data_IF_089086320791
#
_entry.id   IF_089086320791
#
_cell.length_a   1.000
_cell.length_b   1.000
_cell.length_c   1.000
_cell.angle_alpha   90.00
_cell.angle_beta   90.00
_cell.angle_gamma   90.00
#
_symmetry.space_group_name_H-M   'P 1'
#
loop_
_entity.id
_entity.type
_entity.pdbx_description
1 polymer ?
#
# COMPACT_ATOMS: atom_id res chain seq x y z
N UNK A 1 13.22 15.49 -12.11
CA UNK A 1 13.20 16.55 -11.05
C UNK A 1 13.23 15.97 -9.96
N UNK A 2 13.65 16.25 -8.97
CA UNK A 2 13.62 15.50 -7.39
C UNK A 2 12.34 15.10 -7.01
N UNK A 3 12.47 14.54 -6.45
CA UNK A 3 10.74 14.59 -5.50
C UNK A 3 10.84 15.69 -4.65
N UNK A 4 9.45 16.07 -4.30
CA UNK A 4 8.65 17.19 -3.88
C UNK A 4 8.26 16.38 -2.49
N UNK A 5 8.91 16.90 -0.66
CA UNK A 5 8.25 16.21 0.17
C UNK A 5 6.89 16.91 0.49
N UNK A 6 5.98 16.62 0.99
CA UNK A 6 5.21 17.12 1.71
C UNK A 6 4.34 16.24 3.53
N UNK A 7 5.02 17.20 4.24
CA UNK A 7 4.65 16.61 6.05
C UNK A 7 3.50 16.61 6.07
N UNK A 8 2.52 15.48 6.13
CA UNK A 8 1.28 15.09 6.61
C UNK A 8 0.64 15.54 7.74
N UNK A 9 1.47 15.97 8.35
CA UNK A 9 1.35 16.58 10.10
C UNK A 9 1.09 17.84 9.73
N UNK A 10 1.33 18.30 8.70
CA UNK A 10 1.05 20.23 8.91
C UNK A 10 -0.23 20.38 7.45
N UNK A 11 0.17 21.79 7.05
CA UNK A 11 -0.86 22.08 5.84
C UNK A 11 -0.25 21.42 4.52
N UNK A 12 -1.38 20.53 4.11
CA UNK A 12 -1.13 20.34 3.20
C UNK A 12 -1.44 20.87 1.80
N UNK A 13 -1.05 21.06 0.57
CA UNK A 13 -1.22 21.47 -0.94
C UNK A 13 -2.34 19.94 -1.09
N UNK A 14 -3.33 20.18 -1.45
CA UNK A 14 -4.23 19.05 -1.85
C UNK A 14 -4.07 18.72 -3.52
N UNK A 15 -3.56 18.03 -3.95
CA UNK A 15 -3.27 17.50 -5.52
C UNK A 15 -5.05 17.49 -5.83
N UNK A 16 -5.48 17.48 -7.32
CA UNK A 16 -6.31 17.60 -8.24
C UNK A 16 -6.45 15.50 -7.65
N UNK A 17 -5.97 15.05 -8.06
CA UNK A 17 -5.69 13.37 -7.42
C UNK A 17 -4.47 12.54 -6.55
N UNK A 18 -5.04 11.76 -5.72
CA UNK A 18 -4.09 11.40 -4.66
C UNK A 18 -4.22 10.02 -4.84
N UNK A 19 -2.52 9.15 -4.78
CA UNK A 19 -2.74 7.97 -4.69
C UNK A 19 -2.30 7.10 -3.48
N UNK A 20 -3.00 6.73 -2.81
CA UNK A 20 -2.56 6.12 -1.62
C UNK A 20 -2.16 4.35 -1.47
N UNK A 21 -0.86 4.67 -1.11
CA UNK A 21 0.11 3.51 -0.73
C UNK A 21 -0.76 2.47 0.44
N UNK A 22 -0.30 1.02 0.49
CA UNK A 22 -0.53 0.16 1.13
C UNK A 22 -0.20 0.18 3.05
N UNK A 23 0.91 1.00 2.61
CA UNK A 23 1.81 1.69 4.06
C UNK A 23 0.24 2.49 4.86
N UNK A 24 -0.51 3.22 4.14
CA UNK A 24 -0.94 4.31 4.64
C UNK A 24 -2.35 4.12 5.03
N UNK A 25 -3.23 3.04 4.11
CA UNK A 25 -4.06 2.23 4.77
C UNK A 25 -4.00 1.02 5.43
N UNK A 26 -2.78 0.98 5.76
CA UNK A 26 -2.54 -0.32 7.13
C UNK A 26 -2.09 0.92 8.11
N UNK A 27 -2.03 1.70 8.00
CA UNK A 27 -1.86 2.37 9.32
C UNK A 27 -2.93 2.93 9.43
N UNK A 28 -3.42 3.89 9.09
CA UNK A 28 -5.03 4.09 9.20
C UNK A 28 -5.79 2.89 10.26
N UNK A 29 -5.95 1.54 9.67
CA UNK A 29 -6.30 0.65 9.81
C UNK A 29 -6.20 0.17 11.73
N UNK A 30 -4.73 0.17 11.34
CA UNK A 30 -4.19 0.25 12.86
C UNK A 30 -4.64 1.08 14.23
N UNK A 31 -4.74 2.14 13.46
CA UNK A 31 -5.16 3.28 14.55
C UNK A 31 -6.63 3.08 14.64
N UNK A 32 -7.52 2.96 14.17
CA UNK A 32 -8.55 2.70 14.22
C UNK A 32 -8.77 0.82 15.09
N UNK A 33 -8.41 0.23 15.10
CA UNK A 33 -7.77 -1.11 15.96
C UNK A 33 -7.26 -0.96 17.08
N UNK A 34 -7.33 0.44 18.07
CA UNK A 34 -6.85 1.38 18.90
C UNK A 34 -5.11 0.78 19.37
N UNK A 35 -4.38 0.66 18.05
CA UNK A 35 -3.08 0.47 17.91
C UNK A 35 -2.46 2.13 17.25
N UNK A 36 -1.03 1.82 16.94
CA UNK A 36 -0.97 2.78 16.08
C UNK A 36 0.14 3.48 16.69
N UNK A 37 1.87 3.77 15.76
CA UNK A 37 2.78 4.68 16.23
C UNK A 37 2.10 5.97 16.37
N UNK A 38 2.80 7.01 15.97
CA UNK A 38 2.91 8.70 15.76
C UNK A 38 2.44 8.69 14.14
N UNK A 39 3.61 7.43 13.46
CA UNK A 39 3.03 8.18 12.26
C UNK A 39 2.05 7.51 11.25
N UNK A 40 1.75 6.39 11.80
CA UNK A 40 0.51 5.58 11.58
C UNK A 40 -1.17 6.65 11.95
N UNK A 41 -0.58 7.40 13.24
CA UNK A 41 -1.92 8.35 13.69
C UNK A 41 -1.91 9.19 12.93
N UNK A 42 -0.73 9.93 12.50
CA UNK A 42 -0.31 11.02 11.43
C UNK A 42 -0.97 10.62 10.10
N UNK A 43 -1.47 9.43 9.66
CA UNK A 43 -1.37 8.84 8.30
C UNK A 43 -3.19 8.72 8.54
N UNK A 44 -3.79 8.23 9.40
CA UNK A 44 -5.12 8.38 9.83
C UNK A 44 -5.63 9.72 9.75
N UNK A 45 -5.08 10.27 10.78
CA UNK A 45 -5.69 12.13 11.15
C UNK A 45 -5.62 12.40 9.25
N UNK A 46 -4.57 11.91 8.76
CA UNK A 46 -4.44 12.88 6.94
C UNK A 46 -5.42 12.31 6.06
N UNK A 47 -5.65 10.72 6.10
CA UNK A 47 -7.13 10.52 5.68
C UNK A 47 -8.45 11.11 5.65
N UNK A 48 -8.60 11.17 7.12
CA UNK A 48 -9.09 11.82 7.36
C UNK A 48 -9.74 13.47 6.74
N UNK A 49 -8.56 14.11 6.73
CA UNK A 49 -8.50 15.34 6.19
C UNK A 49 -8.76 15.88 4.79
N UNK A 50 -8.69 14.25 3.93
CA UNK A 50 -8.67 14.67 2.54
C UNK A 50 -9.97 15.58 2.11
N UNK A 51 -9.79 16.18 1.45
CA UNK A 51 -10.94 17.40 1.15
C UNK A 51 -11.70 16.82 0.16
N UNK A 52 -13.03 17.35 -0.45
CA UNK A 52 -13.90 16.92 -1.63
C UNK A 52 -13.63 17.02 -2.83
N UNK A 53 -12.56 18.12 -2.99
CA UNK A 53 -11.69 18.25 -4.29
C UNK A 53 -10.75 17.53 -4.83
N UNK A 54 -9.98 16.77 -3.65
CA UNK A 54 -8.46 15.93 -3.87
C UNK A 54 -9.73 14.22 -4.52
N UNK A 55 -9.43 14.01 -5.49
CA UNK A 55 -9.52 12.71 -5.64
C UNK A 55 -8.76 11.39 -5.22
N UNK A 56 -9.12 10.97 -3.84
CA UNK A 56 -8.14 10.18 -3.37
C UNK A 56 -8.42 8.57 -3.59
N UNK A 57 -7.67 8.08 -4.50
CA UNK A 57 -8.05 6.34 -4.21
C UNK A 57 -6.53 5.50 -4.49
N UNK A 58 -6.77 4.37 -4.66
CA UNK A 58 -5.80 2.95 -4.34
C UNK A 58 -6.25 2.28 -5.53
N UNK A 59 -5.23 0.88 -5.75
CA UNK A 59 -5.41 -0.18 -6.36
C UNK A 59 -5.25 -1.02 -5.39
N UNK A 60 -5.88 -2.44 -6.29
CA UNK A 60 -6.34 -3.97 -5.95
C UNK A 60 -4.73 -4.55 -5.30
N UNK A 61 -3.73 -3.85 -5.71
CA UNK A 61 -2.81 -4.71 -5.38
C UNK A 61 -2.15 -4.03 -4.13
N UNK A 62 -2.35 -2.80 -4.11
CA UNK A 62 -2.31 -1.83 -2.97
C UNK A 62 -3.34 -2.49 -1.39
N UNK A 63 -4.12 -2.88 -2.27
CA UNK A 63 -5.67 -3.67 -0.91
C UNK A 63 -4.97 -5.34 -0.53
N UNK A 64 -4.54 -5.64 -2.06
CA UNK A 64 -4.20 -7.06 -1.72
C UNK A 64 -2.87 -7.14 -0.92
N UNK A 65 -1.82 -6.17 -0.86
CA UNK A 65 -0.35 -5.82 0.16
C UNK A 65 -0.79 -5.86 1.85
N UNK A 66 -2.08 -5.05 1.76
CA UNK A 66 -2.88 -4.11 3.00
C UNK A 66 -3.25 -6.02 3.76
N UNK A 67 -4.06 -6.51 2.95
CA UNK A 67 -4.36 -7.92 3.68
C UNK A 67 -3.33 -8.70 3.52
N UNK A 68 -2.07 -8.72 3.12
CA UNK A 68 -1.04 -9.47 3.14
C UNK A 68 -0.49 -9.43 4.42
N UNK A 69 -0.08 -7.67 4.44
CA UNK A 69 0.20 -7.55 6.01
C UNK A 69 -0.34 -8.01 7.13
N UNK A 70 -1.72 -8.06 7.13
CA UNK A 70 -2.81 -8.77 7.99
C UNK A 70 -2.48 -10.18 8.44
N UNK A 71 -2.20 -11.11 6.76
CA UNK A 71 -1.64 -12.43 7.15
C UNK A 71 -0.16 -12.51 7.45
N UNK A 72 0.51 -12.06 6.93
CA UNK A 72 2.14 -12.02 7.21
C UNK A 72 2.69 -12.21 8.89
N UNK A 73 1.67 -11.53 9.85
CA UNK A 73 2.35 -11.32 10.88
C UNK A 73 2.01 -12.75 11.84
N UNK A 74 0.92 -13.46 11.49
CA UNK A 74 0.68 -14.64 12.38
C UNK A 74 1.21 -16.15 11.74
N UNK A 75 1.60 -15.87 10.45
CA UNK A 75 2.87 -16.51 9.46
C UNK A 75 4.18 -16.72 9.98
N UNK A 76 4.83 -15.41 10.11
CA UNK A 76 6.21 -15.03 10.64
C UNK A 76 6.51 -15.50 11.79
N UNK A 77 5.56 -15.04 13.10
CA UNK A 77 5.34 -15.46 14.17
C UNK A 77 5.44 -17.39 14.51
N UNK A 78 4.49 -17.64 13.44
CA UNK A 78 4.63 -19.57 13.83
C UNK A 78 5.90 -19.81 12.69
N UNK A 79 6.28 -19.45 11.64
CA UNK A 79 8.08 -19.68 11.59
C UNK A 79 8.86 -19.51 11.93
N UNK A 80 9.38 -18.37 12.73
CA UNK A 80 10.07 -17.82 13.74
C UNK A 80 10.18 -18.91 14.96
N UNK A 81 9.18 -19.33 15.63
CA UNK A 81 8.81 -20.12 16.47
C UNK A 81 9.53 -22.13 15.79
N UNK A 82 10.10 -22.06 14.50
CA UNK A 82 10.48 -23.54 14.02
C UNK A 82 11.81 -23.09 13.67
N UNK A 83 12.23 -21.54 13.84
CA UNK A 83 13.36 -21.50 12.81
C UNK A 83 13.31 -21.65 11.28
N UNK A 84 12.22 -21.25 10.89
CA UNK A 84 11.82 -21.71 9.24
C UNK A 84 11.60 -20.50 8.67
N UNK A 85 11.41 -20.30 7.11
CA UNK A 85 10.83 -19.70 6.14
C UNK A 85 9.52 -19.64 5.99
N UNK A 86 8.40 -19.06 5.52
CA UNK A 86 7.23 -18.99 5.63
C UNK A 86 6.80 -20.10 4.60
N UNK A 87 7.87 -20.19 3.65
CA UNK A 87 7.71 -21.31 1.94
C UNK A 87 7.80 -22.77 3.37
N UNK A 88 9.16 -22.61 3.67
CA UNK A 88 9.49 -23.77 4.75
C UNK A 88 8.12 -24.06 5.86
N UNK A 89 7.86 -23.37 6.61
CA UNK A 89 6.73 -23.79 7.61
C UNK A 89 5.92 -24.65 6.87
N UNK A 90 4.75 -23.94 5.66
CA UNK A 90 3.94 -24.27 4.74
C UNK A 90 4.57 -26.22 4.04
N UNK A 91 5.41 -26.17 3.91
CA UNK A 91 5.96 -27.48 3.58
C UNK A 91 6.04 -28.46 4.83
N UNK A 92 7.27 -27.97 5.79
CA UNK A 92 7.58 -29.45 6.98
C UNK A 92 6.10 -29.26 7.71
N UNK A 93 5.31 -28.04 8.07
CA UNK A 93 4.78 -27.93 9.23
C UNK A 93 3.26 -27.56 8.86
N UNK A 94 2.48 -27.96 8.02
CA UNK A 94 1.53 -27.38 7.58
C UNK A 94 -0.28 -27.58 8.23
N UNK A 95 -0.28 -27.90 9.96
CA UNK A 95 -0.56 -27.33 10.65
C UNK A 95 -0.14 -26.07 11.34
N UNK A 96 0.95 -25.82 11.66
CA UNK A 96 1.07 -24.81 12.09
C UNK A 96 0.95 -23.68 11.10
N UNK A 97 1.13 -23.77 10.03
CA UNK A 97 0.67 -22.97 8.89
C UNK A 97 -0.64 -22.98 8.57
N UNK A 98 -1.14 -23.94 8.72
CA UNK A 98 -2.88 -23.47 8.43
C UNK A 98 -3.84 -23.16 9.69
N UNK A 99 -3.11 -22.71 10.99
CA UNK A 99 -3.31 -22.61 11.98
C UNK A 99 -2.75 -21.02 12.02
N UNK A 100 -1.91 -20.80 11.68
CA UNK A 100 -1.49 -19.19 11.67
C UNK A 100 -2.13 -19.04 10.18
N UNK A 101 -2.39 -18.75 9.28
CA UNK A 101 -3.11 -18.49 8.31
C UNK A 101 -4.71 -18.29 8.29
N UNK A 102 -5.68 -18.97 8.83
CA UNK A 102 -6.41 -19.05 9.52
C UNK A 102 -6.83 -18.00 10.79
N UNK A 103 -5.72 -17.81 12.02
CA UNK A 103 -5.88 -16.50 12.58
C UNK A 103 -5.38 -15.12 12.00
N UNK A 104 -4.13 -15.06 10.99
CA UNK A 104 -4.81 -14.01 9.64
C UNK A 104 -5.87 -13.89 8.92
N UNK A 105 -6.20 -14.54 8.29
CA UNK A 105 -7.80 -14.82 7.63
C UNK A 105 -9.00 -14.04 8.73
N UNK A 106 -8.79 -14.48 9.60
CA UNK A 106 -10.04 -14.19 10.89
C UNK A 106 -9.80 -12.21 11.11
N UNK A 107 -8.44 -11.63 10.59
CA UNK A 107 -8.25 -10.41 10.59
C UNK A 107 -8.53 -9.73 9.06
N UNK A 108 -8.65 -10.37 8.25
CA UNK A 108 -9.01 -9.78 6.64
C UNK A 108 -10.18 -9.48 6.71
N UNK A 109 -11.13 -10.35 7.51
CA UNK A 109 -12.61 -9.19 7.20
C UNK A 109 -12.83 -7.95 8.00
N UNK A 110 -12.48 -7.65 9.28
CA UNK A 110 -12.55 -6.26 9.72
C UNK A 110 -11.60 -5.62 8.68
N UNK A 111 -10.53 -5.97 8.40
CA UNK A 111 -9.79 -4.66 7.33
C UNK A 111 -10.85 -4.18 6.24
N UNK A 112 -11.11 -5.94 5.50
CA UNK A 112 -12.07 -5.15 4.40
C UNK A 112 -13.23 -4.31 4.27
N UNK A 113 -13.63 -4.48 6.13
CA UNK A 113 -14.72 -3.89 6.19
C UNK A 113 -14.51 -2.15 6.79
N UNK A 114 -13.14 -2.20 7.23
CA UNK A 114 -12.66 -0.71 7.26
C UNK A 114 -12.16 0.06 5.78
N UNK A 115 -11.43 -1.02 4.97
CA UNK A 115 -11.08 -0.26 3.86
C UNK A 115 -12.55 -0.28 2.87
N UNK A 116 -13.60 -0.83 2.93
CA UNK A 116 -15.01 -0.08 2.38
C UNK A 116 -15.48 1.31 3.01
N UNK A 117 -15.49 1.08 4.32
CA UNK A 117 -15.67 1.89 4.89
C UNK A 117 -15.31 3.72 4.30
N UNK A 118 -13.92 3.67 3.85
CA UNK A 118 -13.36 4.79 3.71
C UNK A 118 -13.63 5.22 2.21
N UNK A 119 -14.11 7.19 2.34
CA UNK A 119 -14.13 7.12 1.22
C UNK A 119 -13.24 7.81 0.10
N UNK A 120 -12.91 6.41 -0.72
CA UNK A 120 -11.89 6.59 -1.70
C UNK A 120 -12.18 5.71 -2.76
N UNK A 121 -11.95 6.07 -3.95
CA UNK A 121 -11.96 5.20 -5.13
C UNK A 121 -11.21 3.79 -5.13
N UNK A 122 -11.51 3.21 -5.31
CA UNK A 122 -10.50 1.63 -5.82
C UNK A 122 -10.70 1.61 -7.32
N UNK A 123 -9.22 2.09 -7.87
CA UNK A 123 -9.03 1.79 -9.48
C UNK A 123 -8.13 0.60 -9.93
N UNK A 124 -8.13 0.45 -10.76
CA UNK A 124 -7.91 -0.25 -11.68
C UNK A 124 -7.46 0.21 -12.55
N UNK A 125 -6.57 -0.13 -13.61
CA UNK A 125 -6.54 0.26 -14.81
C UNK A 125 -7.45 0.13 -15.56
N UNK A 126 -8.42 1.26 -15.80
CA UNK A 126 -9.97 0.51 -15.77
C UNK A 126 -10.45 0.31 -17.17
N UNK A 127 -10.03 -0.71 -17.93
CA UNK A 127 -10.31 -0.80 -19.28
C UNK A 127 -10.75 -2.31 -19.77
N UNK A 128 -11.58 -2.11 -20.81
CA UNK A 128 -12.22 -3.57 -21.60
C UNK A 128 -10.90 -4.60 -21.44
N UNK A 129 -11.34 -6.22 -21.47
CA UNK A 129 -10.21 -7.08 -21.02
C UNK A 129 -8.61 -6.85 -21.85
N UNK A 130 -8.85 -6.56 -23.22
CA UNK A 130 -7.52 -6.31 -23.42
C UNK A 130 -6.93 -4.69 -23.54
N UNK A 131 -7.17 -3.70 -23.08
CA UNK A 131 -7.26 -2.48 -22.49
C UNK A 131 -6.22 -2.97 -20.44
N UNK A 132 -6.82 -3.62 -19.99
CA UNK A 132 -6.36 -3.94 -18.70
C UNK A 132 -4.85 -4.67 -19.12
N UNK A 133 -4.45 -5.72 -19.96
CA UNK A 133 -3.54 -6.54 -20.17
C UNK A 133 -2.50 -5.40 -20.82
N UNK A 134 -3.21 -4.16 -21.46
CA UNK A 134 -2.26 -3.36 -22.27
C UNK A 134 -1.61 -2.56 -20.65
N UNK A 135 -2.42 -2.18 -19.63
CA UNK A 135 -2.19 -1.19 -18.66
C UNK A 135 -1.35 -2.29 -17.94
N UNK A 136 -1.28 -3.41 -17.40
CA UNK A 136 -0.53 -4.15 -16.93
C UNK A 136 0.54 -4.27 -17.54
N UNK A 137 0.86 -4.76 -19.03
CA UNK A 137 2.09 -4.70 -19.78
C UNK A 137 2.59 -3.28 -19.64
N UNK A 138 2.08 -1.88 -19.53
CA UNK A 138 2.73 -0.65 -19.19
C UNK A 138 3.36 -0.74 -17.72
N UNK A 139 2.46 -1.07 -16.42
CA UNK A 139 3.02 -0.86 -15.15
C UNK A 139 4.38 -1.86 -15.21
N UNK A 140 4.43 -2.90 -16.17
CA UNK A 140 5.72 -4.33 -15.78
C UNK A 140 6.79 -3.65 -16.85
N UNK A 141 6.41 -2.83 -17.68
CA UNK A 141 7.58 -1.63 -18.78
C UNK A 141 8.03 -0.72 -17.96
N UNK A 142 7.04 0.30 -16.73
CA UNK A 142 7.68 1.26 -16.21
C UNK A 142 8.33 0.84 -14.88
N UNK A 143 7.91 -0.06 -14.36
CA UNK A 143 8.61 -0.89 -13.05
C UNK A 143 9.82 -1.39 -13.39
N UNK A 144 10.38 -2.03 -14.87
CA UNK A 144 11.61 -2.86 -15.69
C UNK A 144 12.32 -1.63 -15.27
N UNK A 145 11.99 -0.22 -16.17
CA UNK A 145 12.87 0.64 -16.11
C UNK A 145 13.25 1.60 -14.70
N UNK A 146 12.30 1.26 -13.45
CA UNK A 146 12.77 1.85 -12.44
C UNK A 146 13.35 1.14 -11.74
N UNK A 147 13.36 -0.29 -12.09
CA UNK A 147 14.43 -0.96 -11.04
C UNK A 147 15.80 -1.30 -11.35
N UNK A 148 15.86 -0.53 -12.37
CA UNK A 148 17.46 -0.47 -12.77
C UNK A 148 17.65 0.63 -12.18
N UNK A 149 17.11 1.76 -11.67
CA UNK A 149 17.04 2.79 -11.47
C UNK A 149 16.99 3.40 -10.10
N UNK A 150 16.08 2.88 -9.25
CA UNK A 150 16.00 2.78 -7.72
C UNK A 150 15.66 1.56 -6.89
N UNK A 151 16.48 1.37 -5.98
CA UNK A 151 16.39 0.29 -4.75
C UNK A 151 15.25 0.35 -3.96
N UNK A 152 13.92 -0.01 -4.93
CA UNK A 152 12.79 -0.19 -4.15
C UNK A 152 11.96 -1.65 -3.95
N UNK A 153 11.25 -1.67 -3.00
CA UNK A 153 10.47 -3.38 -3.29
C UNK A 153 9.95 -3.11 -4.74
N UNK A 154 9.63 -4.37 -5.13
CA UNK A 154 8.98 -4.66 -6.45
C UNK A 154 7.37 -4.21 -6.18
N UNK A 155 6.88 -4.33 -4.93
CA UNK A 155 5.09 -3.58 -5.09
C UNK A 155 5.45 -2.37 -4.76
N UNK A 156 6.16 -1.05 -4.40
CA UNK A 156 6.12 0.13 -4.26
C UNK A 156 6.08 0.62 -5.68
N UNK A 157 7.15 -0.35 -6.52
CA UNK A 157 7.59 0.46 -8.72
C UNK A 157 5.86 0.26 -8.67
N UNK A 158 5.03 -1.17 -8.35
CA UNK A 158 4.16 -1.31 -9.29
C UNK A 158 3.12 0.07 -8.67
N UNK A 159 2.97 0.24 -7.29
CA UNK A 159 1.91 1.47 -7.19
C UNK A 159 2.62 3.04 -7.64
N UNK A 160 3.53 3.12 -7.61
CA UNK A 160 4.44 4.12 -8.16
C UNK A 160 3.76 4.15 -9.99
N UNK A 161 4.08 3.00 -10.72
CA UNK A 161 3.49 2.69 -12.17
C UNK A 161 2.30 3.01 -12.32
N UNK A 162 1.44 2.05 -10.93
CA UNK A 162 -0.01 2.83 -11.41
C UNK A 162 -0.70 3.64 -11.33
N UNK A 163 0.26 4.81 -9.98
CA UNK A 163 -0.10 5.85 -9.89
C UNK A 163 0.44 7.36 -11.44
N UNK A 164 1.69 6.77 -12.00
CA UNK A 164 1.48 7.30 -13.14
C UNK A 164 1.53 7.29 -14.40
N UNK A 165 0.51 5.92 -14.54
CA UNK A 165 -0.74 5.16 -15.67
C UNK A 165 -1.87 6.29 -15.32
N UNK A 166 -2.26 6.14 -14.28
CA UNK A 166 -3.57 7.09 -14.10
C UNK A 166 -3.38 8.70 -14.31
N UNK A 167 -2.12 8.67 -14.16
CA UNK A 167 -1.64 10.54 -14.36
C UNK A 167 -1.69 11.23 -13.72
N UNK A 168 -1.33 10.74 -12.38
CA UNK A 168 -0.56 11.18 -10.12
C UNK A 168 0.35 11.16 -10.44
N UNK A 169 1.24 11.73 -9.83
CA UNK A 169 2.76 12.05 -9.28
C UNK A 169 2.58 11.97 -7.65
N UNK A 170 1.04 12.47 -7.48
CA UNK A 170 1.15 12.65 -5.86
C UNK A 170 0.71 11.34 -5.35
N UNK A 171 1.69 10.69 -4.30
CA UNK A 171 1.29 9.66 -3.73
C UNK A 171 1.48 9.87 -1.96
N UNK A 172 0.68 9.02 -1.29
CA UNK A 172 0.80 9.52 0.45
C UNK A 172 1.09 7.86 0.41
N UNK A 173 2.45 8.01 1.11
CA UNK A 173 3.14 6.93 1.88
C UNK A 173 3.78 6.80 3.12
N UNK A 174 3.98 5.74 3.58
CA UNK A 174 5.15 5.78 4.76
C UNK A 174 6.29 5.40 4.79
N UNK A 175 6.67 4.82 3.39
CA UNK A 175 7.92 4.68 3.01
C UNK A 175 8.62 6.15 2.50
N UNK A 176 10.08 5.81 3.15
CA UNK A 176 10.52 6.72 2.94
C UNK A 176 11.53 6.69 1.18
N UNK A 177 11.10 5.86 1.07
CA UNK A 177 12.18 5.29 -0.39
C UNK A 177 11.55 5.73 -1.71
N UNK A 178 10.38 6.04 -1.46
CA UNK A 178 9.34 7.06 -2.55
C UNK A 178 9.79 8.32 -2.59
N UNK A 179 11.07 9.35 -1.99
CA UNK A 179 11.35 10.30 -1.98
C UNK A 179 12.89 10.02 -2.48
N UNK A 180 12.82 9.00 -3.09
CA UNK A 180 14.55 8.72 -3.76
C UNK A 180 13.86 8.75 -5.66
N UNK A 181 12.47 8.74 -5.86
CA UNK A 181 12.23 8.77 -7.12
C UNK A 181 12.05 9.85 -7.58
N UNK A 182 12.23 10.68 -8.87
CA UNK A 182 12.37 11.69 -9.54
C UNK A 182 10.38 12.08 -10.22
N UNK A 183 10.32 13.77 -9.34
CA UNK A 183 9.21 14.06 -9.87
C UNK A 183 8.37 13.49 -9.45
N UNK A 184 8.05 12.63 -8.47
CA UNK A 184 6.80 12.40 -7.14
C UNK A 184 6.68 13.89 -6.44
N UNK A 185 5.62 13.81 -6.00
CA UNK A 185 5.11 14.25 -5.26
C UNK A 185 4.53 13.52 -4.10
N UNK A 186 5.08 13.28 -2.74
CA UNK A 186 5.47 12.48 -2.12
C UNK A 186 4.73 12.77 -0.10
N UNK A 187 3.79 12.40 -0.35
CA UNK A 187 3.16 13.37 1.09
C UNK A 187 3.15 11.91 2.48
N UNK A 188 3.93 12.13 3.16
CA UNK A 188 4.68 11.13 4.34
C UNK A 188 4.85 11.71 5.24
N UNK A 189 5.61 11.05 6.24
CA UNK A 189 5.77 11.63 7.47
C UNK A 189 7.48 12.14 7.48
N UNK A 190 8.00 12.90 8.48
CA UNK A 190 9.16 12.94 8.23
C UNK A 190 10.69 11.32 8.69
#
# INVERSE_FOLDING_TARGET
MPAVRHDIRGSVPWPASLYLDASVLMGAYKVGMGGGDSREKAAAAFLAGIPGHCEAWTSLLAIEETCWAALKRPLRDAANKRHLSIPDLKRRHPPDYTQAYAIGRGRTAPLMAFLKGLSISLREPSAPASRQEQARRAACFLVRQMMNTYELEMADLFHIAFAKLDGTNAIATLDKGYLDVDGLEVFTVP
#
